data_IF_088204172055
#
_entry.id   IF_088204172055
#
_cell.length_a   1.000
_cell.length_b   1.000
_cell.length_c   1.000
_cell.angle_alpha   90.00
_cell.angle_beta   90.00
_cell.angle_gamma   90.00
#
_symmetry.space_group_name_H-M   'P 1'
#
loop_
_entity.id
_entity.type
_entity.pdbx_description
1 polymer ?
#
# COMPACT_ATOMS: atom_id res chain seq x y z
N UNK A 1 3.58 4.94 4.33
CA UNK A 1 5.22 4.84 3.55
C UNK A 1 5.82 3.71 3.58
N UNK A 2 6.01 3.35 2.83
CA UNK A 2 7.42 2.07 2.44
C UNK A 2 8.93 2.53 2.39
N UNK A 3 9.79 2.57 3.67
CA UNK A 3 10.90 2.08 3.65
C UNK A 3 11.96 1.18 2.98
N UNK A 4 12.86 1.79 2.31
CA UNK A 4 13.24 0.60 0.51
C UNK A 4 14.70 1.02 1.27
N UNK A 5 15.32 1.50 2.00
CA UNK A 5 16.91 1.86 2.65
C UNK A 5 17.01 2.62 3.41
N UNK A 6 18.17 2.87 4.23
CA UNK A 6 18.04 3.16 5.37
C UNK A 6 16.88 3.86 6.64
N UNK A 7 17.33 4.36 7.44
CA UNK A 7 16.42 4.21 8.70
C UNK A 7 15.16 5.84 8.53
N UNK A 8 14.20 5.77 8.52
CA UNK A 8 13.66 7.28 8.98
C UNK A 8 12.20 7.44 9.93
N UNK A 9 12.33 8.40 10.33
CA UNK A 9 11.13 9.02 11.20
C UNK A 9 10.64 9.76 10.40
N UNK A 10 8.99 8.79 10.64
CA UNK A 10 7.33 9.04 9.83
C UNK A 10 6.49 9.74 11.07
N UNK A 11 6.19 10.49 11.14
CA UNK A 11 5.63 11.29 12.49
C UNK A 11 5.88 10.57 13.59
N UNK A 12 7.32 10.87 13.57
CA UNK A 12 7.80 10.39 15.14
C UNK A 12 8.29 9.18 15.37
N UNK A 13 7.54 7.87 14.69
CA UNK A 13 7.11 6.29 14.36
C UNK A 13 8.84 6.09 13.56
N UNK A 14 9.50 5.24 13.80
CA UNK A 14 10.74 4.88 13.05
C UNK A 14 10.20 3.83 12.09
N UNK A 15 10.98 4.14 11.44
CA UNK A 15 10.53 3.11 10.12
C UNK A 15 11.74 2.35 9.27
N UNK A 16 11.69 1.06 9.46
CA UNK A 16 13.12 0.69 8.85
C UNK A 16 12.95 -0.27 7.97
N UNK A 17 13.96 -0.25 6.94
CA UNK A 17 13.40 -1.02 5.46
C UNK A 17 12.83 -2.50 5.44
N UNK A 18 12.26 -2.29 4.60
CA UNK A 18 11.11 -3.84 4.30
C UNK A 18 10.05 -3.56 5.05
N UNK A 19 9.80 -2.54 5.93
CA UNK A 19 8.61 -1.90 6.83
C UNK A 19 7.75 -0.96 5.88
N UNK A 20 6.20 -1.03 6.24
CA UNK A 20 5.21 -0.24 6.26
C UNK A 20 4.46 0.45 6.98
N UNK A 21 4.70 1.82 6.96
CA UNK A 21 3.72 2.37 7.61
C UNK A 21 2.39 3.07 7.37
N UNK A 22 1.50 2.89 8.19
CA UNK A 22 0.17 3.30 7.75
C UNK A 22 -0.18 4.32 7.78
N UNK A 23 -0.72 5.31 7.39
CA UNK A 23 -1.17 6.76 7.79
C UNK A 23 -2.14 7.15 8.20
N UNK A 24 -3.60 6.00 7.66
CA UNK A 24 -4.96 6.29 7.83
C UNK A 24 -5.22 7.67 6.66
N UNK A 25 -6.60 8.01 6.89
CA UNK A 25 -6.98 9.27 6.00
C UNK A 25 -7.05 10.97 7.17
N UNK A 26 -7.47 11.90 6.29
CA UNK A 26 -7.19 13.27 6.58
C UNK A 26 -6.02 14.30 7.32
N UNK A 27 -4.96 13.46 6.57
CA UNK A 27 -3.74 14.21 6.51
C UNK A 27 -3.45 14.85 5.62
N UNK A 28 -2.99 16.59 5.78
CA UNK A 28 -2.70 17.55 5.07
C UNK A 28 -1.17 17.66 5.00
N UNK A 29 -0.45 16.98 5.89
CA UNK A 29 1.17 17.48 5.93
C UNK A 29 1.28 15.99 6.58
N UNK A 30 2.66 15.83 6.37
CA UNK A 30 3.52 14.21 6.88
C UNK A 30 5.05 15.20 7.48
N UNK A 31 5.26 14.65 8.87
CA UNK A 31 6.77 15.11 9.54
C UNK A 31 7.68 13.89 8.75
N UNK A 32 8.40 14.29 7.88
CA UNK A 32 9.60 13.71 7.51
C UNK A 32 10.80 13.46 7.77
N UNK A 33 11.31 12.73 8.83
CA UNK A 33 12.79 12.77 8.98
C UNK A 33 13.69 12.06 8.11
N UNK A 34 14.95 11.56 8.07
CA UNK A 34 15.61 11.14 7.79
C UNK A 34 16.75 10.66 8.95
N UNK A 35 16.66 9.27 9.07
CA UNK A 35 18.14 9.36 10.51
C UNK A 35 19.28 8.99 9.67
N UNK A 36 19.20 8.25 8.39
CA UNK A 36 20.50 8.09 7.72
C UNK A 36 19.86 8.39 6.38
N UNK A 37 21.61 8.15 5.37
CA UNK A 37 21.12 8.22 3.65
C UNK A 37 19.76 6.99 3.78
N UNK A 38 18.09 7.48 3.73
CA UNK A 38 17.68 6.93 3.24
C UNK A 38 16.35 7.19 1.81
N UNK A 39 16.21 5.92 1.47
CA UNK A 39 15.47 5.62 -0.08
C UNK A 39 13.61 5.24 1.11
N UNK A 40 12.69 5.95 0.18
CA UNK A 40 11.40 5.76 0.94
C UNK A 40 10.10 5.82 -0.23
N UNK A 41 9.19 5.24 -0.13
CA UNK A 41 8.42 5.61 -1.15
C UNK A 41 6.79 6.18 -0.10
N UNK A 42 6.13 7.13 -1.05
CA UNK A 42 5.09 7.18 -0.13
C UNK A 42 3.49 6.84 -1.10
N UNK A 43 2.63 5.90 -0.73
CA UNK A 43 2.03 5.41 -2.00
C UNK A 43 0.78 5.87 -0.62
N UNK A 44 -0.66 6.09 -1.71
CA UNK A 44 -1.68 6.82 -0.99
C UNK A 44 -2.69 7.10 -2.41
N UNK A 45 -3.73 7.72 -2.03
CA UNK A 45 -4.81 7.54 -2.96
C UNK A 45 -6.60 8.22 -2.05
N UNK A 46 -7.41 8.66 -2.99
CA UNK A 46 -8.86 8.54 -2.07
C UNK A 46 -9.12 7.19 -2.17
N UNK A 47 -9.79 6.64 -0.60
CA UNK A 47 -10.28 5.30 -0.72
C UNK A 47 -11.31 4.69 -2.10
N UNK A 48 -11.21 3.75 -1.96
CA UNK A 48 -12.01 2.92 -2.79
C UNK A 48 -13.55 2.90 -2.14
N UNK A 49 -14.57 3.47 -2.36
CA UNK A 49 -16.03 3.32 -2.31
C UNK A 49 -16.42 1.82 -2.07
N UNK A 50 -15.83 1.19 -3.18
CA UNK A 50 -16.55 0.04 -3.40
C UNK A 50 -15.87 -1.23 -2.42
N UNK A 51 -16.34 -2.39 -2.60
CA UNK A 51 -16.16 -3.83 -1.98
C UNK A 51 -15.25 -4.10 -3.16
N UNK A 52 -13.82 -4.17 -2.54
CA UNK A 52 -12.84 -5.53 -3.60
C UNK A 52 -12.73 -6.54 -3.09
N UNK A 53 -12.64 -7.52 -3.91
CA UNK A 53 -12.07 -9.00 -3.73
C UNK A 53 -11.01 -9.70 -4.17
N UNK A 54 -10.19 -9.89 -3.28
CA UNK A 54 -8.67 -10.41 -4.18
C UNK A 54 -8.20 -11.46 -4.07
N UNK A 55 -8.27 -12.42 -5.27
CA UNK A 55 -8.18 -13.75 -5.11
C UNK A 55 -6.72 -14.30 -5.82
N UNK A 56 -5.92 -14.57 -5.44
CA UNK A 56 -4.31 -14.84 -6.08
C UNK A 56 -4.11 -13.84 -6.93
N UNK A 57 -3.88 -13.64 -8.27
CA UNK A 57 -3.36 -12.79 -8.77
C UNK A 57 -4.69 -11.86 -9.47
N UNK A 58 -5.77 -12.19 -8.75
CA UNK A 58 -7.42 -11.78 -9.53
C UNK A 58 -7.81 -10.41 -8.76
N UNK A 59 -8.28 -9.30 -9.10
CA UNK A 59 -8.96 -8.23 -8.28
C UNK A 59 -10.51 -8.38 -8.93
N UNK A 60 -11.59 -8.18 -8.27
CA UNK A 60 -12.82 -8.08 -8.77
C UNK A 60 -13.63 -7.78 -8.00
N UNK A 61 -15.28 -7.43 -8.06
CA UNK A 61 -16.02 -6.73 -6.66
C UNK A 61 -17.17 -7.68 -6.54
N UNK A 62 -16.80 -8.76 -7.33
CA UNK A 62 -17.80 -9.78 -7.33
C UNK A 62 -17.43 -11.37 -6.88
N UNK A 63 -17.74 -12.44 -6.49
CA UNK A 63 -17.20 -13.49 -6.87
C UNK A 63 -17.32 -14.39 -8.33
N UNK A 64 -18.46 -13.74 -9.09
CA UNK A 64 -18.53 -14.37 -10.24
C UNK A 64 -17.40 -13.66 -11.24
N UNK A 65 -17.27 -12.76 -10.96
CA UNK A 65 -16.18 -12.02 -11.70
C UNK A 65 -14.55 -12.48 -11.65
N UNK A 66 -14.40 -13.13 -10.58
CA UNK A 66 -13.14 -13.63 -10.32
C UNK A 66 -12.98 -15.39 -11.08
N UNK A 67 -14.95 -15.71 -10.86
CA UNK A 67 -14.61 -17.22 -11.55
C UNK A 67 -14.57 -16.75 -13.03
N UNK A 68 -15.29 -15.97 -13.96
CA UNK A 68 -14.60 -15.86 -15.10
C UNK A 68 -13.52 -15.60 -15.36
N UNK A 69 -12.68 -14.50 -14.74
CA UNK A 69 -11.49 -14.44 -14.90
C UNK A 69 -10.24 -15.52 -14.80
N UNK A 70 -10.98 -16.35 -13.97
CA UNK A 70 -10.35 -18.16 -13.68
C UNK A 70 -10.37 -18.55 -14.96
N UNK A 71 -11.66 -18.56 -15.16
CA UNK A 71 -11.86 -19.72 -16.75
C UNK A 71 -11.29 -19.07 -17.88
N UNK A 72 -10.97 -17.68 -17.67
CA UNK A 72 -10.50 -16.70 -19.25
C UNK A 72 -9.06 -17.13 -19.09
N UNK A 73 -8.23 -17.49 -17.87
CA UNK A 73 -6.91 -17.60 -18.03
C UNK A 73 -6.79 -18.92 -18.04
N UNK A 74 -7.62 -19.91 -18.19
CA UNK A 74 -7.21 -21.40 -18.50
C UNK A 74 -7.29 -21.76 -19.46
N UNK A 75 -8.07 -20.65 -20.65
CA UNK A 75 -8.16 -21.13 -22.20
C UNK A 75 -7.09 -20.74 -23.13
#
# INVERSE_FOLDING_TARGET
VLAMSGELSVDGVPVTPGSMLYLGCGRTSLPLRAVSDAGAMLLGGEPFAERLLMWWNFVGRTQQEIERAREDWMT
#
